data_IF_015766797624
#
_entry.id   IF_015766797624
#
_cell.length_a   1.000
_cell.length_b   1.000
_cell.length_c   1.000
_cell.angle_alpha   90.00
_cell.angle_beta   90.00
_cell.angle_gamma   90.00
#
_symmetry.space_group_name_H-M   'P 1'
#
loop_
_entity.id
_entity.type
_entity.pdbx_description
1 polymer ?
#
# COMPACT_ATOMS: atom_id res chain seq x y z
N UNK A 1 -9.13 3.05 -5.72
CA UNK A 1 -8.56 1.87 -6.10
C UNK A 1 -7.68 2.24 -7.43
N UNK A 2 -8.79 2.89 -8.11
CA UNK A 2 -8.55 3.45 -9.65
C UNK A 2 -7.20 4.15 -9.51
N UNK A 3 -7.03 5.15 -8.64
CA UNK A 3 -5.76 5.92 -8.34
C UNK A 3 -4.71 4.68 -8.33
N UNK A 4 -4.62 4.02 -7.55
CA UNK A 4 -3.69 2.91 -7.66
C UNK A 4 -3.05 2.51 -8.70
N UNK A 5 -4.16 1.92 -8.94
CA UNK A 5 -4.12 1.02 -10.57
C UNK A 5 -3.61 2.14 -11.75
N UNK A 6 -4.14 3.19 -11.53
CA UNK A 6 -3.11 4.59 -12.64
C UNK A 6 -1.80 4.73 -12.63
N UNK A 7 -1.56 4.27 -11.40
CA UNK A 7 -0.41 5.01 -10.45
C UNK A 7 0.85 3.74 -11.20
N UNK A 8 0.16 2.56 -10.96
CA UNK A 8 1.22 1.14 -11.50
C UNK A 8 1.65 1.48 -12.73
N UNK A 9 0.32 2.02 -13.30
CA UNK A 9 0.26 1.72 -15.21
C UNK A 9 1.37 2.84 -15.35
N UNK A 10 1.38 3.99 -14.91
CA UNK A 10 2.46 5.25 -14.92
C UNK A 10 3.58 4.99 -14.61
N UNK A 11 3.95 4.41 -13.43
CA UNK A 11 5.22 3.74 -13.30
C UNK A 11 5.27 2.61 -13.76
N UNK A 12 5.13 2.33 -14.95
CA UNK A 12 5.62 1.19 -15.90
C UNK A 12 5.79 -0.24 -15.10
N UNK A 13 5.22 -0.20 -14.09
CA UNK A 13 5.61 -1.99 -13.56
C UNK A 13 5.17 -2.93 -14.72
N UNK A 14 5.74 -3.76 -14.87
CA UNK A 14 5.87 -5.11 -15.73
C UNK A 14 4.68 -6.13 -15.72
N UNK A 15 4.33 -6.06 -14.32
CA UNK A 15 2.64 -6.95 -14.56
C UNK A 15 2.32 -6.98 -12.74
N UNK A 16 1.01 -6.48 -12.88
CA UNK A 16 -0.15 -6.72 -11.56
C UNK A 16 -0.33 -8.30 -11.70
N UNK A 17 0.04 -9.23 -10.63
CA UNK A 17 -0.23 -10.72 -10.38
C UNK A 17 -1.64 -10.40 -9.39
N UNK A 18 -2.19 -9.65 -8.44
CA UNK A 18 -3.01 -9.99 -7.49
C UNK A 18 -3.33 -8.12 -6.96
N UNK A 19 -4.77 -7.88 -7.09
CA UNK A 19 -5.19 -6.50 -6.35
C UNK A 19 -6.19 -7.12 -5.77
N UNK A 20 -6.36 -7.11 -4.49
CA UNK A 20 -7.65 -7.25 -3.70
C UNK A 20 -8.21 -6.15 -2.64
N UNK A 21 -9.38 -6.11 -2.90
CA UNK A 21 -9.73 -4.96 -1.88
C UNK A 21 -10.30 -5.94 -0.69
N UNK A 22 -10.12 -5.30 0.61
CA UNK A 22 -11.15 -5.99 1.89
C UNK A 22 -12.39 -5.20 1.38
N UNK A 23 -13.36 -6.18 1.91
CA UNK A 23 -15.21 -6.21 1.46
C UNK A 23 -15.53 -4.90 2.66
N UNK A 24 -16.10 -4.01 2.44
CA UNK A 24 -16.86 -3.09 3.09
C UNK A 24 -17.72 -3.61 4.53
N UNK A 25 -17.62 -3.19 5.72
CA UNK A 25 -18.81 -3.41 6.34
C UNK A 25 -19.98 -3.45 5.69
N UNK A 26 -20.23 -2.50 5.33
CA UNK A 26 -21.89 -2.43 4.55
C UNK A 26 -21.70 -3.65 3.15
N UNK A 27 -20.60 -3.71 2.53
CA UNK A 27 -20.69 -4.91 1.55
C UNK A 27 -20.93 -6.40 2.11
N UNK A 28 -20.58 -6.84 3.55
CA UNK A 28 -20.92 -7.98 3.69
C UNK A 28 -22.83 -7.98 4.44
N UNK A 29 -23.06 -8.57 3.65
CA UNK A 29 -24.59 -9.11 3.58
C UNK A 29 -24.87 -9.65 5.13
N UNK A 30 -25.85 -8.82 5.62
CA UNK A 30 -26.18 -9.62 7.46
C UNK A 30 -26.26 -10.71 6.83
N UNK A 31 -25.83 -11.93 7.14
CA UNK A 31 -26.14 -13.31 7.60
C UNK A 31 -27.78 -13.63 7.23
N UNK A 32 -28.19 -14.76 6.54
CA UNK A 32 -29.43 -14.55 6.69
C UNK A 32 -30.10 -14.80 8.15
N UNK A 33 -31.25 -14.08 8.39
CA UNK A 33 -31.63 -15.00 9.70
C UNK A 33 -32.10 -16.24 9.63
N UNK A 34 -31.78 -17.36 10.25
CA UNK A 34 -31.64 -18.71 10.31
C UNK A 34 -33.54 -18.76 10.96
N UNK A 35 -33.85 -19.45 10.61
CA UNK A 35 -35.61 -19.46 10.84
C UNK A 35 -35.74 -19.79 12.27
N UNK A 36 -36.45 -18.71 12.83
CA UNK A 36 -36.53 -18.89 13.75
C UNK A 36 -37.60 -19.45 15.02
N UNK A 37 -37.09 -20.66 16.20
CA UNK A 37 -38.18 -21.21 16.55
C UNK A 37 -39.31 -20.46 17.09
N UNK A 38 -40.12 -20.10 17.15
CA UNK A 38 -41.56 -19.76 17.53
C UNK A 38 -41.39 -19.58 19.38
N UNK A 39 -40.68 -17.90 19.60
CA UNK A 39 -40.81 -18.10 21.29
C UNK A 39 -40.61 -16.68 21.41
N UNK A 40 -39.40 -16.07 21.32
CA UNK A 40 -38.60 -15.28 21.60
C UNK A 40 -38.70 -14.10 20.86
N UNK A 41 -39.43 -12.79 21.86
CA UNK A 41 -39.13 -11.17 21.51
C UNK A 41 -38.22 -10.73 20.64
N UNK A 42 -38.50 -10.59 19.97
CA UNK A 42 -36.89 -9.70 19.97
C UNK A 42 -36.66 -8.27 20.87
N UNK A 43 -35.57 -8.48 21.61
CA UNK A 43 -34.96 -7.47 22.23
C UNK A 43 -34.73 -6.22 20.97
N UNK A 44 -34.73 -5.36 21.53
CA UNK A 44 -34.79 -3.80 20.29
C UNK A 44 -32.73 -3.90 20.74
N UNK A 45 -32.06 -4.03 19.75
CA UNK A 45 -31.07 -3.50 20.05
C UNK A 45 -30.74 -1.88 19.87
N UNK A 46 -30.34 -1.72 20.82
CA UNK A 46 -29.90 -0.39 20.77
C UNK A 46 -28.63 -0.28 20.28
N UNK A 47 -28.75 0.33 19.25
CA UNK A 47 -27.39 0.72 18.40
C UNK A 47 -26.56 1.52 19.21
N UNK A 48 -25.37 1.71 20.09
CA UNK A 48 -24.75 2.29 20.81
C UNK A 48 -24.94 3.54 19.92
N UNK A 49 -25.29 4.76 19.80
CA UNK A 49 -24.70 6.58 19.48
C UNK A 49 -23.50 6.25 20.35
N UNK A 50 -22.80 6.43 19.79
CA UNK A 50 -21.38 7.14 20.60
C UNK A 50 -20.58 6.82 19.72
N UNK A 51 -20.02 5.94 18.71
CA UNK A 51 -19.32 5.33 17.57
C UNK A 51 -18.66 6.45 16.12
N UNK A 52 -18.52 7.76 16.47
CA UNK A 52 -18.48 8.95 15.60
C UNK A 52 -17.28 8.36 15.40
N UNK A 53 -16.51 6.99 14.29
CA UNK A 53 -15.61 6.86 13.71
C UNK A 53 -15.31 8.18 12.67
N UNK A 54 -14.24 8.80 13.29
CA UNK A 54 -13.77 10.09 12.51
C UNK A 54 -12.80 9.56 11.30
N UNK A 55 -12.05 8.42 11.38
CA UNK A 55 -11.71 8.13 9.90
C UNK A 55 -11.94 6.56 10.31
N UNK A 56 -12.68 6.39 8.77
CA UNK A 56 -12.59 4.90 8.21
C UNK A 56 -11.56 4.63 7.60
N UNK A 57 -10.93 3.27 7.46
CA UNK A 57 -9.71 2.57 6.60
C UNK A 57 -10.57 1.38 5.81
N UNK A 58 -9.69 1.44 4.35
CA UNK A 58 -10.18 0.23 3.71
C UNK A 58 -8.92 -0.32 3.45
N UNK A 59 -8.48 -1.43 3.24
CA UNK A 59 -7.70 -1.91 2.67
C UNK A 59 -7.29 -2.97 1.59
N UNK A 60 -6.17 -2.88 0.63
CA UNK A 60 -6.18 -3.59 -0.64
C UNK A 60 -4.92 -3.80 -0.51
N UNK A 61 -4.62 -4.92 -0.96
CA UNK A 61 -3.47 -5.91 -0.97
C UNK A 61 -3.34 -6.29 -2.29
N UNK A 62 -1.81 -5.44 -2.94
CA UNK A 62 -1.82 -5.44 -3.84
C UNK A 62 -0.39 -6.60 -4.14
N UNK A 63 -0.23 -7.27 -5.29
CA UNK A 63 1.06 -8.06 -5.81
C UNK A 63 1.67 -7.90 -7.44
N UNK A 64 2.67 -7.04 -7.09
CA UNK A 64 3.29 -7.34 -8.86
C UNK A 64 4.48 -7.42 -9.29
N UNK A 65 4.95 -7.75 -9.78
CA UNK A 65 6.57 -7.74 -10.67
C UNK A 65 7.09 -6.62 -11.16
N UNK A 66 8.08 -5.91 -11.32
CA UNK A 66 8.46 -4.77 -11.77
C UNK A 66 10.41 -4.91 -11.70
N UNK A 67 10.88 -3.84 -12.21
CA UNK A 67 11.80 -3.18 -11.77
C UNK A 67 12.00 -2.17 -11.06
N UNK A 68 13.19 -2.22 -9.80
CA UNK A 68 13.32 -1.70 -8.76
C UNK A 68 13.00 0.26 -8.78
N UNK A 69 13.16 0.46 -10.09
CA UNK A 69 13.00 1.77 -10.14
C UNK A 69 11.45 1.95 -10.66
N UNK A 70 10.95 0.85 -11.25
CA UNK A 70 9.24 1.24 -10.90
C UNK A 70 8.45 0.92 -9.94
N UNK A 71 8.77 -0.03 -9.37
CA UNK A 71 8.22 0.49 -7.66
C UNK A 71 8.61 1.30 -6.95
N UNK A 72 9.74 1.87 -7.27
CA UNK A 72 9.80 3.34 -6.16
C UNK A 72 9.42 4.35 -6.63
N UNK A 73 8.94 4.14 -7.77
CA UNK A 73 7.81 5.54 -8.78
C UNK A 73 6.96 4.95 -8.06
N UNK A 74 5.93 4.19 -8.63
CA UNK A 74 4.72 3.87 -7.69
C UNK A 74 4.75 4.69 -6.28
N UNK A 75 5.41 3.74 -5.46
CA UNK A 75 5.53 4.21 -4.00
C UNK A 75 5.86 5.46 -3.62
N UNK A 76 6.51 6.36 -4.57
CA UNK A 76 6.63 7.93 -4.23
C UNK A 76 5.39 8.65 -4.59
N UNK A 77 4.70 8.26 -5.88
CA UNK A 77 3.11 8.21 -6.53
C UNK A 77 2.45 8.05 -5.16
N UNK A 78 1.87 7.36 -4.66
CA UNK A 78 1.19 6.72 -3.92
C UNK A 78 1.44 7.53 -2.56
N UNK A 79 2.65 8.20 -1.47
CA UNK A 79 3.18 8.68 -1.09
C UNK A 79 3.16 10.39 -1.38
N UNK A 80 3.29 10.58 -2.59
CA UNK A 80 2.98 12.14 -2.84
C UNK A 80 1.49 12.23 -3.18
N UNK A 81 0.25 11.21 -3.04
CA UNK A 81 -1.35 11.47 -3.73
C UNK A 81 -1.84 12.60 -3.19
N UNK A 82 -2.45 13.53 -3.34
CA UNK A 82 -3.11 14.94 -1.91
C UNK A 82 -4.46 14.74 -1.62
N UNK A 83 -5.63 13.58 -3.09
CA UNK A 83 -6.45 13.51 -2.94
C UNK A 83 -7.20 12.51 -1.69
N UNK A 84 -6.55 11.50 -1.56
CA UNK A 84 -6.46 10.58 -0.27
C UNK A 84 -5.36 10.34 0.07
N UNK A 85 -5.13 9.94 1.68
CA UNK A 85 -4.14 9.77 2.43
C UNK A 85 -3.80 7.89 1.82
N UNK A 86 -3.01 7.52 2.15
CA UNK A 86 -2.85 6.34 1.23
C UNK A 86 -1.50 5.79 2.44
N UNK A 87 -1.31 4.58 3.35
CA UNK A 87 -1.02 4.36 4.69
C UNK A 87 -0.35 3.02 4.12
N UNK A 88 0.98 2.51 3.69
CA UNK A 88 1.40 1.66 3.14
C UNK A 88 1.85 0.64 4.94
N UNK A 89 1.31 -0.19 4.61
CA UNK A 89 1.21 -1.03 5.90
C UNK A 89 2.08 -2.18 6.32
N UNK A 90 2.71 -2.88 4.85
CA UNK A 90 2.85 -3.99 4.47
C UNK A 90 3.76 -3.92 3.52
N UNK A 91 5.20 -3.83 3.22
CA UNK A 91 5.73 -4.30 2.32
C UNK A 91 6.88 -5.16 2.21
N UNK A 92 6.64 -6.19 1.43
CA UNK A 92 7.37 -7.63 1.27
C UNK A 92 8.00 -6.90 -0.30
N UNK A 93 9.10 -7.04 -0.38
CA UNK A 93 10.48 -7.18 -1.60
C UNK A 93 11.20 -8.36 -1.58
N UNK A 94 10.70 -9.71 -3.03
CA UNK A 94 11.57 -9.97 -3.25
C UNK A 94 12.03 -9.84 -4.71
N UNK A 95 13.80 -10.84 -4.71
CA UNK A 95 13.98 -10.93 -5.76
C UNK A 95 13.81 -12.09 -6.91
N UNK A 96 13.94 -12.04 -8.01
CA UNK A 96 13.04 -12.82 -8.98
C UNK A 96 14.41 -13.85 -9.17
N UNK A 97 15.58 -13.28 -9.37
CA UNK A 97 16.67 -14.35 -9.32
C UNK A 97 17.11 -14.85 -8.11
N UNK A 98 17.10 -16.21 -7.70
CA UNK A 98 17.87 -17.02 -7.20
C UNK A 98 19.18 -16.49 -6.57
N UNK A 99 19.28 -16.36 -7.56
CA UNK A 99 20.96 -15.94 -7.08
C UNK A 99 21.58 -14.79 -7.19
N UNK A 100 22.25 -14.31 -5.92
CA UNK A 100 22.61 -13.14 -5.41
C UNK A 100 23.64 -12.14 -6.77
N UNK A 101 23.71 -11.33 -7.21
CA UNK A 101 24.59 -10.79 -7.31
C UNK A 101 26.01 -11.77 -7.41
N UNK A 102 26.55 -11.91 -8.73
CA UNK A 102 28.02 -12.10 -9.22
C UNK A 102 28.85 -11.17 -8.42
N UNK A 103 29.50 -11.22 -7.47
CA UNK A 103 30.60 -11.03 -6.71
C UNK A 103 31.40 -10.18 -7.69
N UNK A 104 31.54 -9.07 -8.04
CA UNK A 104 32.38 -8.66 -9.21
C UNK A 104 33.88 -9.16 -9.17
N UNK A 105 34.27 -9.67 -10.44
CA UNK A 105 35.90 -10.15 -10.41
C UNK A 105 37.03 -9.57 -9.38
N UNK A 106 37.68 -10.38 -9.46
CA UNK A 106 38.84 -9.52 -8.63
C UNK A 106 39.63 -8.65 -9.29
N UNK A 107 39.18 -7.30 -9.47
CA UNK A 107 39.92 -6.72 -10.41
C UNK A 107 39.74 -5.53 -11.05
N UNK A 108 38.53 -4.66 -10.59
CA UNK A 108 37.99 -3.31 -10.95
C UNK A 108 38.42 -2.84 -9.77
N UNK A 109 39.24 -2.16 -10.08
CA UNK A 109 39.80 -0.90 -8.79
C UNK A 109 38.56 0.04 -9.57
N UNK A 110 38.44 0.75 -8.20
CA UNK A 110 37.11 1.63 -8.20
C UNK A 110 37.88 2.92 -8.56
N UNK A 111 36.91 3.82 -9.61
CA UNK A 111 37.03 4.91 -10.16
C UNK A 111 37.36 5.90 -8.75
N UNK A 112 37.84 7.04 -8.99
CA UNK A 112 38.29 8.20 -8.25
C UNK A 112 37.12 8.44 -8.59
N UNK A 113 36.82 8.94 -6.77
CA UNK A 113 35.13 9.50 -6.66
C UNK A 113 35.96 11.36 -7.30
N UNK A 114 34.63 11.78 -7.49
CA UNK A 114 34.73 13.42 -7.85
C UNK A 114 34.08 13.75 -6.35
N UNK A 115 34.72 15.16 -5.80
CA UNK A 115 34.90 15.89 -4.98
C UNK A 115 33.54 16.25 -4.66
N UNK A 116 32.81 16.35 -3.36
CA UNK A 116 31.88 17.24 -2.68
C UNK A 116 31.97 18.14 -3.40
N UNK A 117 30.67 18.79 -3.87
CA UNK A 117 29.89 20.31 -3.38
C UNK A 117 28.40 20.06 -3.28
N UNK A 118 27.95 20.82 -1.69
CA UNK A 118 26.79 21.39 -2.13
C UNK A 118 25.79 20.24 -1.18
N UNK A 119 25.49 20.47 -0.29
CA UNK A 119 24.17 20.00 0.17
C UNK A 119 22.97 19.80 -0.34
N UNK A 120 21.77 18.84 -0.22
CA UNK A 120 20.98 18.43 0.05
C UNK A 120 21.19 17.00 0.75
N UNK A 121 20.27 17.53 2.19
CA UNK A 121 20.09 16.35 2.99
C UNK A 121 19.28 15.25 2.28
N UNK A 122 19.90 14.42 1.85
CA UNK A 122 19.85 12.68 1.24
C UNK A 122 18.28 12.44 2.18
N UNK A 123 17.07 12.73 1.74
CA UNK A 123 15.81 12.03 2.14
C UNK A 123 16.27 10.37 2.66
N UNK A 124 16.16 9.96 4.11
CA UNK A 124 16.50 8.62 4.33
C UNK A 124 15.48 7.64 3.33
N UNK A 125 15.36 7.81 2.08
CA UNK A 125 15.15 6.94 1.13
C UNK A 125 15.60 5.39 1.72
N UNK A 126 15.01 4.21 1.45
CA UNK A 126 14.55 3.17 1.63
C UNK A 126 16.02 2.64 1.38
N UNK A 127 17.07 2.39 2.03
CA UNK A 127 18.34 1.58 1.85
C UNK A 127 18.49 0.45 0.53
N UNK A 128 19.31 0.39 -0.42
CA UNK A 128 18.84 -0.11 -1.68
C UNK A 128 19.57 -1.68 -1.37
N UNK A 129 18.95 -3.07 -0.91
CA UNK A 129 19.60 -4.06 -1.21
C UNK A 129 19.56 -5.49 -2.57
N UNK A 130 18.62 -4.44 -3.17
CA UNK A 130 18.12 -5.69 -4.26
C UNK A 130 18.43 -4.77 -6.01
N UNK A 131 19.28 -4.92 -6.13
CA UNK A 131 19.84 -4.75 -7.32
C UNK A 131 19.56 -4.24 -8.66
N UNK A 132 19.81 -4.00 -10.01
CA UNK A 132 19.31 -3.64 -11.16
C UNK A 132 18.35 -4.69 -12.00
N UNK A 133 17.91 -5.60 -10.73
CA UNK A 133 16.82 -6.45 -11.00
C UNK A 133 15.26 -6.32 -10.87
N UNK A 134 14.89 -7.41 -11.59
CA UNK A 134 13.65 -7.34 -11.45
C UNK A 134 12.89 -8.09 -10.17
N UNK A 135 11.79 -7.36 -9.19
CA UNK A 135 11.35 -8.08 -8.05
C UNK A 135 10.07 -7.91 -8.28
N UNK A 136 9.94 -9.31 -7.45
CA UNK A 136 8.17 -9.15 -7.04
C UNK A 136 8.25 -8.49 -5.68
N UNK A 137 7.13 -7.63 -5.76
CA UNK A 137 6.26 -6.51 -4.65
C UNK A 137 4.95 -7.30 -4.25
N UNK A 138 5.13 -7.25 -2.89
CA UNK A 138 4.01 -7.73 -2.54
C UNK A 138 3.63 -6.53 -1.53
N UNK A 139 2.40 -5.73 -1.34
CA UNK A 139 1.89 -4.58 -0.61
C UNK A 139 0.63 -4.69 0.09
N UNK A 140 0.45 -4.07 1.66
CA UNK A 140 -0.61 -3.70 2.05
C UNK A 140 -0.84 -2.43 1.95
N UNK A 141 -2.30 -1.67 1.62
CA UNK A 141 -2.21 -0.15 1.63
C UNK A 141 -3.56 0.05 1.87
N UNK A 142 -3.44 1.15 3.00
CA UNK A 142 -4.76 1.11 3.97
C UNK A 142 -5.11 2.67 3.10
N UNK A 143 -6.39 3.00 2.85
CA UNK A 143 -6.92 4.00 2.35
C UNK A 143 -7.63 4.91 3.35
N UNK A 144 -7.61 5.75 4.05
CA UNK A 144 -8.24 6.40 5.15
C UNK A 144 -8.96 7.46 4.28
N UNK A 145 -10.54 7.14 5.01
CA UNK A 145 -11.35 8.32 4.72
C UNK A 145 -11.75 9.11 6.17
N UNK A 146 -11.39 10.38 6.12
CA UNK A 146 -12.28 10.83 7.04
C UNK A 146 -13.65 11.61 7.29
N UNK A 147 -14.25 11.08 8.01
CA UNK A 147 -15.94 11.37 8.04
C UNK A 147 -15.65 12.68 9.43
N UNK A 148 -15.87 14.06 9.16
CA UNK A 148 -15.46 14.90 10.03
C UNK A 148 -17.39 15.36 10.67
N UNK A 149 -17.68 15.26 11.32
CA UNK A 149 -18.58 16.15 12.14
C UNK A 149 -19.17 17.62 11.53
N UNK A 150 -20.24 17.48 10.82
CA UNK A 150 -20.59 19.27 10.42
C UNK A 150 -20.41 20.39 11.25
N UNK A 151 -20.62 20.10 12.45
CA UNK A 151 -20.73 20.69 13.61
C UNK A 151 -19.37 21.64 13.88
N UNK A 152 -17.90 21.45 13.35
CA UNK A 152 -17.09 21.95 13.97
C UNK A 152 -16.42 22.88 12.84
N UNK A 153 -17.38 23.04 11.49
CA UNK A 153 -17.29 23.46 10.37
C UNK A 153 -17.35 24.96 10.44
N UNK A 154 -17.26 25.95 11.33
CA UNK A 154 -17.42 27.25 11.55
C UNK A 154 -16.23 28.21 12.08
#
# INVERSE_FOLDING_TARGET
>A
IEYITNSMIDAHVNGVLSLTRSPLPEERAAPSPAPAAPGRAPAKAKIPEGDLKIADWTSVDLNFAGSSAAARRFFNQIAAAKEQVYVIRTLQVRNQADKGPKRSAPGEQPAPAPRADGSKAAEQGISFIVGTEHVNVAARIEILRFNFPEKEAR
#
